data_IF_223438038466
#
_entry.id   IF_223438038466
#
_cell.length_a   1.000
_cell.length_b   1.000
_cell.length_c   1.000
_cell.angle_alpha   90.00
_cell.angle_beta   90.00
_cell.angle_gamma   90.00
#
_symmetry.space_group_name_H-M   'P 1'
#
loop_
_entity.id
_entity.type
_entity.pdbx_description
1 polymer ?
#
# COMPACT_ATOMS: atom_id res chain seq x y z
N UNK A 1 27.42 22.07 -7.07
CA UNK A 1 26.59 23.09 -6.45
C UNK A 1 25.52 23.55 -7.43
N UNK A 2 25.96 24.32 -8.92
CA UNK A 2 24.44 24.73 -9.62
C UNK A 2 23.37 23.00 -9.75
N UNK A 3 23.99 21.92 -9.96
CA UNK A 3 22.84 21.07 -10.00
C UNK A 3 22.10 20.59 -8.76
N UNK A 4 22.77 20.68 -7.84
CA UNK A 4 21.74 20.20 -6.70
C UNK A 4 20.96 21.77 -6.03
N UNK A 5 20.85 22.55 -6.58
CA UNK A 5 20.07 23.99 -6.73
C UNK A 5 18.57 23.97 -7.55
N UNK A 6 19.28 23.00 -8.96
CA UNK A 6 18.31 22.60 -9.87
C UNK A 6 17.29 21.70 -9.34
N UNK A 7 18.08 20.83 -8.41
CA UNK A 7 17.30 19.27 -8.44
C UNK A 7 16.34 19.54 -6.87
N UNK A 8 16.78 20.56 -5.99
CA UNK A 8 15.90 20.92 -5.06
C UNK A 8 14.81 22.02 -5.52
N UNK A 9 15.43 23.07 -6.58
CA UNK A 9 13.90 23.63 -6.60
C UNK A 9 12.68 22.19 -7.57
N UNK A 10 13.06 21.48 -7.87
CA UNK A 10 12.42 20.81 -8.98
C UNK A 10 11.87 20.20 -7.93
N UNK A 11 12.15 19.09 -6.70
CA UNK A 11 11.89 18.73 -5.64
C UNK A 11 10.68 19.51 -4.59
N UNK A 12 11.17 21.17 -4.69
CA UNK A 12 10.14 21.83 -4.02
C UNK A 12 9.37 22.27 -4.60
N UNK A 13 8.99 22.93 -6.38
CA UNK A 13 7.83 22.66 -6.95
C UNK A 13 6.91 21.63 -6.96
N UNK A 14 7.28 20.23 -7.34
CA UNK A 14 7.31 18.99 -7.30
C UNK A 14 5.92 19.25 -5.80
N UNK A 15 6.70 19.56 -5.44
CA UNK A 15 5.96 19.01 -3.83
C UNK A 15 4.67 20.39 -3.70
N UNK A 16 5.01 21.18 -3.76
CA UNK A 16 4.22 22.70 -4.25
C UNK A 16 3.00 22.07 -4.98
N UNK A 17 3.22 21.58 -6.39
CA UNK A 17 2.20 21.46 -6.93
C UNK A 17 1.37 19.78 -6.58
N UNK A 18 2.15 18.94 -5.84
CA UNK A 18 1.37 17.90 -4.90
C UNK A 18 0.58 18.04 -4.05
N UNK A 19 0.82 19.06 -2.94
CA UNK A 19 -0.10 20.12 -2.09
C UNK A 19 -1.20 21.25 -2.61
N UNK A 20 -1.03 21.77 -3.78
CA UNK A 20 -1.63 22.16 -4.84
C UNK A 20 -3.06 21.36 -5.28
N UNK A 21 -2.78 19.92 -5.80
CA UNK A 21 -3.60 19.31 -6.76
C UNK A 21 -4.81 18.73 -5.01
N UNK A 22 -4.28 18.63 -4.06
CA UNK A 22 -4.99 17.96 -2.72
C UNK A 22 -5.62 19.13 -2.46
N UNK A 23 -5.51 20.89 -2.51
CA UNK A 23 -6.41 21.87 -2.35
C UNK A 23 -7.65 21.66 -3.40
N UNK A 24 -7.07 21.64 -4.48
CA UNK A 24 -8.65 21.67 -5.47
C UNK A 24 -9.00 20.63 -5.42
N UNK A 25 -8.85 19.08 -4.92
CA UNK A 25 -9.98 18.48 -5.05
C UNK A 25 -11.22 18.32 -3.69
N UNK A 26 -10.76 19.53 -3.05
CA UNK A 26 -11.74 19.92 -1.41
C UNK A 26 -12.80 20.95 -1.70
N UNK A 27 -12.92 21.54 -2.88
CA UNK A 27 -13.69 22.67 -2.93
C UNK A 27 -14.64 22.57 -4.26
N UNK A 28 -15.84 22.31 -3.60
CA UNK A 28 -17.15 22.59 -4.53
C UNK A 28 -18.91 22.21 -3.57
N UNK A 29 -18.91 23.26 -2.17
CA UNK A 29 -20.66 23.45 -1.68
C UNK A 29 -21.56 23.49 -2.15
N UNK A 30 -22.55 22.76 -2.31
CA UNK A 30 -24.24 23.02 -2.20
C UNK A 30 -24.44 21.82 -2.04
N UNK A 31 -25.89 22.06 -1.17
CA UNK A 31 -26.53 21.51 -0.92
C UNK A 31 -26.71 20.30 -1.69
N UNK A 32 -27.79 18.89 -1.75
CA UNK A 32 -28.63 18.23 -1.51
C UNK A 32 -28.98 16.92 -0.67
N UNK A 33 -30.30 16.45 -0.32
CA UNK A 33 -30.72 16.03 0.20
C UNK A 33 -29.63 14.20 0.13
N UNK A 34 -29.58 13.51 1.23
CA UNK A 34 -30.11 11.88 1.40
C UNK A 34 -29.52 11.00 0.26
N UNK A 35 -28.69 10.89 0.00
CA UNK A 35 -27.93 9.04 -0.35
C UNK A 35 -26.44 9.33 -0.05
N UNK A 36 -26.06 7.85 0.63
CA UNK A 36 -24.48 7.95 0.91
C UNK A 36 -23.44 8.24 0.15
N UNK A 37 -23.12 9.64 -0.31
CA UNK A 37 -22.27 9.28 -1.59
C UNK A 37 -21.39 10.74 -0.98
N UNK A 38 -20.24 10.84 -0.76
CA UNK A 38 -19.16 11.54 -0.46
C UNK A 38 -19.15 12.97 -0.57
N UNK A 39 -20.73 13.25 0.26
CA UNK A 39 -21.05 14.43 0.18
C UNK A 39 -20.93 15.18 1.90
N UNK A 40 -20.36 16.25 1.77
CA UNK A 40 -20.42 16.71 3.16
C UNK A 40 -20.38 16.21 4.21
N UNK A 41 -19.17 15.86 4.89
CA UNK A 41 -18.99 15.64 5.96
C UNK A 41 -19.09 16.59 7.36
N UNK A 42 -20.14 16.19 8.18
CA UNK A 42 -20.32 17.76 8.69
C UNK A 42 -20.08 17.21 10.43
N UNK A 43 -20.63 15.57 10.35
CA UNK A 43 -20.65 14.80 11.58
C UNK A 43 -19.03 13.91 11.67
N UNK A 44 -19.31 13.82 13.31
CA UNK A 44 -17.63 13.12 13.64
C UNK A 44 -18.20 11.63 12.77
N UNK A 45 -19.39 11.07 13.20
CA UNK A 45 -19.50 9.89 12.66
C UNK A 45 -19.50 9.37 10.94
N UNK A 46 -19.56 10.66 10.29
CA UNK A 46 -19.35 10.73 8.99
C UNK A 46 -18.49 10.78 8.07
N UNK A 47 -17.27 11.84 9.10
CA UNK A 47 -15.55 11.56 8.93
C UNK A 47 -15.30 10.53 9.18
N UNK A 48 -15.30 9.41 10.09
CA UNK A 48 -15.31 8.24 10.24
C UNK A 48 -15.16 7.24 9.09
N UNK A 49 -16.59 7.25 8.53
CA UNK A 49 -17.26 6.61 7.27
C UNK A 49 -16.25 7.02 6.70
N UNK A 50 -16.37 7.89 6.28
CA UNK A 50 -15.85 8.46 4.83
C UNK A 50 -14.01 8.30 4.85
N UNK A 51 -13.51 7.96 6.25
CA UNK A 51 -12.24 8.13 5.99
C UNK A 51 -11.99 6.17 5.81
N UNK A 52 -12.64 5.47 6.68
CA UNK A 52 -12.50 4.28 6.51
C UNK A 52 -13.09 3.64 5.24
N UNK A 53 -14.05 4.47 4.51
CA UNK A 53 -14.30 4.10 2.91
C UNK A 53 -12.97 4.45 2.20
N UNK A 54 -12.70 5.46 1.89
CA UNK A 54 -11.57 6.16 1.07
C UNK A 54 -10.03 5.11 1.56
N UNK A 55 -10.20 4.43 2.39
CA UNK A 55 -8.74 3.42 2.92
C UNK A 55 -8.60 2.40 2.39
N UNK A 56 -9.83 1.75 2.14
CA UNK A 56 -10.17 0.43 1.21
C UNK A 56 -9.89 0.48 -0.15
N UNK A 57 -9.52 -0.81 -0.67
CA UNK A 57 -9.19 -0.93 -1.66
C UNK A 57 -10.54 -0.83 -2.97
N UNK A 58 -10.83 -0.34 -4.12
CA UNK A 58 -11.67 0.17 -5.11
C UNK A 58 -11.43 -0.71 -6.12
N UNK A 59 -12.84 -1.37 -6.59
CA UNK A 59 -13.28 -1.97 -8.27
C UNK A 59 -13.19 -0.91 -9.00
N UNK A 60 -12.91 0.57 -8.63
CA UNK A 60 -13.08 1.44 -9.45
C UNK A 60 -11.82 2.44 -9.53
N UNK A 61 -11.13 2.58 -10.90
CA UNK A 61 -9.83 3.68 -10.40
C UNK A 61 -10.69 5.46 -10.77
N UNK A 62 -10.51 5.66 -9.62
CA UNK A 62 -11.11 7.35 -9.49
C UNK A 62 -10.50 8.09 -9.13
N UNK A 63 -9.49 9.13 -10.21
CA UNK A 63 -9.31 10.24 -10.16
C UNK A 63 -9.70 11.67 -8.90
N UNK A 64 -11.08 11.78 -9.54
CA UNK A 64 -11.45 12.68 -8.48
C UNK A 64 -12.84 12.61 -8.65
N UNK A 65 -13.42 13.28 -7.88
CA UNK A 65 -15.10 13.10 -8.61
C UNK A 65 -15.75 15.25 -8.21
N UNK A 66 -15.86 15.56 -8.84
CA UNK A 66 -16.59 17.16 -8.96
C UNK A 66 -18.19 17.25 -9.23
N UNK A 67 -18.51 17.82 -8.99
CA UNK A 67 -20.65 18.25 -8.66
C UNK A 67 -20.19 19.29 -10.00
N UNK A 68 -20.84 19.40 -10.89
CA UNK A 68 -21.12 20.13 -11.89
C UNK A 68 -22.33 21.49 -11.59
N UNK A 69 -22.50 22.43 -11.92
CA UNK A 69 -23.48 23.19 -11.46
C UNK A 69 -24.70 23.10 -11.56
N UNK A 70 -24.99 21.86 -12.34
CA UNK A 70 -26.51 21.47 -12.98
C UNK A 70 -26.98 20.64 -11.68
N UNK A 71 -25.95 19.98 -10.43
CA UNK A 71 -25.92 19.19 -9.13
C UNK A 71 -25.47 18.15 -9.58
N UNK A 72 -25.21 17.33 -11.05
CA UNK A 72 -24.50 16.53 -10.91
C UNK A 72 -23.31 16.01 -10.84
N UNK A 73 -23.74 14.74 -10.25
CA UNK A 73 -21.68 14.63 -9.82
C UNK A 73 -20.95 13.84 -10.96
N UNK A 74 -19.70 14.26 -11.52
CA UNK A 74 -18.83 13.46 -12.49
C UNK A 74 -17.94 13.14 -11.30
N UNK A 75 -17.50 11.84 -11.75
CA UNK A 75 -16.62 11.01 -11.69
C UNK A 75 -15.88 10.57 -12.98
N UNK A 76 -14.43 11.20 -12.52
CA UNK A 76 -13.04 11.28 -13.16
C UNK A 76 -12.28 9.50 -13.19
N UNK A 77 -12.86 8.75 -13.99
CA UNK A 77 -11.75 7.57 -13.34
C UNK A 77 -11.97 6.52 -14.40
N UNK A 78 -11.27 5.30 -14.43
CA UNK A 78 -11.76 4.23 -15.37
C UNK A 78 -12.37 3.11 -14.37
N UNK A 79 -13.27 2.48 -15.27
CA UNK A 79 -14.08 0.95 -14.81
C UNK A 79 -12.88 -0.19 -15.04
N UNK A 80 -12.78 -1.00 -13.98
CA UNK A 80 -12.11 -1.39 -13.98
C UNK A 80 -12.40 -3.21 -14.44
N UNK A 81 -11.55 -4.07 -14.55
CA UNK A 81 -12.41 -5.50 -14.97
C UNK A 81 -12.50 -5.97 -13.77
N UNK A 82 -13.54 -6.27 -13.67
CA UNK A 82 -14.37 -7.57 -12.86
C UNK A 82 -14.13 -8.64 -12.85
N UNK A 83 -12.92 -9.90 -11.98
CA UNK A 83 -13.18 -11.04 -12.32
C UNK A 83 -13.35 -11.69 -11.51
N UNK A 84 -14.54 -12.78 -11.33
CA UNK A 84 -15.44 -13.38 -10.42
C UNK A 84 -15.79 -14.83 -10.27
N UNK A 85 -14.46 -16.13 -9.32
CA UNK A 85 -15.36 -16.90 -9.58
C UNK A 85 -16.58 -17.77 -8.53
N UNK A 86 -17.30 -17.70 -9.23
CA UNK A 86 -18.60 -17.68 -8.82
C UNK A 86 -18.99 -19.15 -8.59
N UNK A 87 -20.31 -19.52 -8.75
CA UNK A 87 -20.68 -21.01 -8.46
C UNK A 87 -21.31 -21.74 -9.96
N UNK A 88 -21.06 -20.94 -10.52
CA UNK A 88 -20.94 -21.41 -11.83
C UNK A 88 -19.99 -21.46 -13.32
N UNK A 89 -18.90 -21.08 -12.08
CA UNK A 89 -17.58 -20.43 -12.71
C UNK A 89 -17.20 -19.32 -12.98
N UNK A 90 -15.95 -19.32 -13.76
CA UNK A 90 -15.79 -18.14 -14.34
C UNK A 90 -16.35 -16.53 -14.77
N UNK A 91 -16.81 -15.81 -14.14
CA UNK A 91 -17.97 -14.50 -14.71
C UNK A 91 -17.10 -13.02 -14.89
N UNK A 92 -16.82 -12.69 -15.69
CA UNK A 92 -16.01 -11.24 -16.10
C UNK A 92 -16.95 -10.19 -16.90
N UNK A 93 -17.15 -9.22 -16.02
CA UNK A 93 -17.49 -7.57 -16.37
C UNK A 93 -17.10 -6.76 -15.98
N UNK A 94 -17.55 -5.46 -16.51
CA UNK A 94 -16.88 -4.04 -16.24
C UNK A 94 -17.12 -3.11 -15.08
N UNK A 95 -16.78 -2.67 -13.87
CA UNK A 95 -16.90 -2.23 -12.34
C UNK A 95 -18.03 -0.93 -12.72
N UNK A 96 -18.50 -0.13 -14.17
CA UNK A 96 -19.03 0.53 -14.58
C UNK A 96 -20.37 0.18 -14.88
N UNK A 97 -21.14 -1.59 -14.58
CA UNK A 97 -22.09 -2.31 -14.28
C UNK A 97 -22.71 -1.91 -13.17
N UNK A 98 -21.71 -1.58 -11.97
CA UNK A 98 -22.60 -1.17 -10.82
C UNK A 98 -22.42 0.54 -10.45
N UNK A 99 -22.57 1.73 -11.48
CA UNK A 99 -22.80 2.79 -12.01
C UNK A 99 -22.28 3.63 -10.81
N UNK A 100 -21.24 3.05 -10.02
CA UNK A 100 -20.22 3.34 -8.37
C UNK A 100 -21.13 3.31 -7.47
N UNK A 101 -22.19 2.60 -7.43
CA UNK A 101 -23.04 2.12 -6.47
C UNK A 101 -21.95 0.90 -5.58
N UNK A 102 -21.61 1.51 -4.40
CA UNK A 102 -21.12 0.65 -3.21
C UNK A 102 -22.43 0.05 -1.89
N UNK A 103 -23.03 0.28 -2.15
CA UNK A 103 -24.35 0.15 -0.94
C UNK A 103 -25.39 -1.22 -1.50
N UNK A 104 -25.20 -1.62 -2.16
CA UNK A 104 -25.73 -2.89 -2.65
C UNK A 104 -27.02 -2.76 -3.61
N UNK A 105 -27.14 -1.76 -3.77
CA UNK A 105 -28.64 -0.66 -4.19
C UNK A 105 -28.70 -1.63 -5.96
N UNK A 106 -27.15 -1.67 -6.76
CA UNK A 106 -27.13 -1.78 -8.00
C UNK A 106 -27.09 -2.99 -7.92
N UNK A 107 -27.44 -4.27 -8.86
CA UNK A 107 -27.51 -5.56 -9.03
C UNK A 107 -27.33 -5.66 -10.78
N UNK A 108 -26.02 -6.86 -10.58
CA UNK A 108 -25.84 -6.93 -12.19
C UNK A 108 -25.63 -8.26 -11.94
N UNK A 109 -26.55 -8.55 -13.63
CA UNK A 109 -27.08 -9.77 -14.00
C UNK A 109 -26.02 -10.53 -14.79
N UNK A 110 -25.26 -11.52 -14.53
CA UNK A 110 -24.06 -12.37 -15.88
C UNK A 110 -24.70 -13.82 -15.15
N UNK A 111 -24.67 -14.53 -16.51
CA UNK A 111 -24.81 -16.05 -16.72
C UNK A 111 -26.14 -16.38 -15.67
N UNK A 112 -27.09 -15.65 -15.32
CA UNK A 112 -28.25 -16.26 -14.58
C UNK A 112 -27.72 -15.97 -13.23
N UNK A 113 -26.52 -15.48 -12.48
CA UNK A 113 -26.23 -15.08 -11.44
C UNK A 113 -26.83 -13.27 -10.97
N UNK A 114 -26.68 -13.18 -10.15
CA UNK A 114 -26.94 -11.98 -9.85
C UNK A 114 -25.94 -11.38 -8.24
N UNK A 115 -25.05 -10.08 -8.97
CA UNK A 115 -24.12 -9.27 -8.49
C UNK A 115 -24.54 -8.34 -7.38
N UNK A 116 -23.60 -8.10 -6.56
CA UNK A 116 -24.21 -6.39 -5.83
C UNK A 116 -22.72 -6.44 -4.89
N UNK A 117 -22.67 -5.56 -5.11
CA UNK A 117 -21.18 -4.15 -4.52
C UNK A 117 -21.71 -3.55 -3.23
N UNK A 118 -20.89 -3.81 -1.97
CA UNK A 118 -21.00 -3.90 -0.84
C UNK A 118 -19.84 -3.16 -0.35
N UNK A 119 -19.97 -2.37 0.41
CA UNK A 119 -18.67 -2.22 1.15
C UNK A 119 -17.77 -2.23 0.46
N UNK A 120 -17.46 -1.98 -0.70
CA UNK A 120 -16.10 -2.64 -1.57
C UNK A 120 -15.72 -4.17 -1.82
N UNK A 121 -17.15 -4.62 -1.85
CA UNK A 121 -17.36 -6.41 -1.42
C UNK A 121 -17.76 -6.50 -2.88
N UNK A 122 -17.89 -7.48 -3.48
CA UNK A 122 -18.69 -8.04 -4.51
C UNK A 122 -18.89 -9.72 -4.13
N UNK A 123 -20.43 -9.49 -3.83
CA UNK A 123 -21.45 -10.51 -2.77
C UNK A 123 -22.25 -11.56 -4.38
N UNK A 124 -22.40 -12.68 -4.27
CA UNK A 124 -23.33 -13.14 -5.38
C UNK A 124 -24.64 -13.51 -4.22
N UNK A 125 -26.04 -13.30 -4.77
CA UNK A 125 -26.96 -13.15 -4.65
C UNK A 125 -27.89 -14.51 -4.48
N UNK A 126 -28.52 -14.93 -3.75
CA UNK A 126 -28.98 -16.22 -3.23
C UNK A 126 -30.32 -16.77 -4.85
N UNK A 127 -30.19 -17.54 -5.08
CA UNK A 127 -31.01 -18.00 -6.52
C UNK A 127 -32.93 -17.46 -5.71
N UNK A 128 -32.75 -16.37 -6.71
CA UNK A 128 -34.37 -15.74 -6.32
C UNK A 128 -34.25 -14.22 -5.46
N UNK A 129 -33.26 -13.73 -4.88
CA UNK A 129 -33.01 -12.77 -4.24
C UNK A 129 -33.15 -11.51 -5.43
N UNK A 130 -34.25 -10.20 -5.11
CA UNK A 130 -34.11 -9.09 -6.17
C UNK A 130 -33.54 -8.19 -5.57
N UNK A 131 -32.97 -7.99 -4.18
CA UNK A 131 -32.28 -6.97 -3.44
C UNK A 131 -31.31 -7.45 -2.23
N UNK A 132 -30.32 -6.91 -2.12
CA UNK A 132 -29.73 -7.61 -0.76
C UNK A 132 -30.59 -7.01 0.32
N UNK A 133 -30.18 -8.06 1.07
CA UNK A 133 -30.64 -8.03 2.84
C UNK A 133 -29.99 -7.83 3.42
N UNK A 134 -29.63 -7.01 4.57
CA UNK A 134 -28.79 -6.54 5.83
C UNK A 134 -29.63 -6.98 6.69
N UNK A 135 -28.87 -7.24 8.07
CA UNK A 135 -29.00 -7.69 9.30
C UNK A 135 -28.80 -6.30 9.94
N UNK A 136 -28.84 -6.26 11.09
CA UNK A 136 -28.87 -5.00 12.25
C UNK A 136 -27.06 -4.65 12.49
N UNK A 137 -26.44 -5.24 12.31
CA UNK A 137 -25.24 -5.18 11.86
C UNK A 137 -24.87 -4.77 10.36
N UNK A 138 -25.57 -4.40 9.70
CA UNK A 138 -25.26 -4.10 8.27
C UNK A 138 -24.68 -5.46 7.53
N UNK A 139 -24.48 -6.34 7.92
CA UNK A 139 -24.26 -7.68 7.25
C UNK A 139 -25.39 -8.11 6.14
N UNK A 140 -25.46 -8.50 4.57
CA UNK A 140 -25.80 -8.86 3.81
C UNK A 140 -26.17 -10.28 4.43
N UNK A 141 -27.29 -10.86 4.64
CA UNK A 141 -27.87 -12.28 4.74
C UNK A 141 -28.64 -13.28 3.80
N UNK A 142 -28.61 -12.47 2.43
CA UNK A 142 -28.98 -13.47 1.54
C UNK A 142 -28.22 -12.96 0.35
N UNK A 143 -26.68 -13.32 0.61
CA UNK A 143 -25.64 -12.82 0.34
C UNK A 143 -23.71 -13.48 0.08
N UNK A 144 -23.81 -14.27 -0.44
CA UNK A 144 -22.12 -15.60 -0.55
C UNK A 144 -20.91 -14.45 -1.08
N UNK A 145 -19.96 -14.34 0.11
CA UNK A 145 -19.31 -13.95 -0.99
C UNK A 145 -18.20 -14.67 -1.76
N UNK A 146 -17.93 -14.38 -2.90
CA UNK A 146 -17.13 -15.18 -4.44
C UNK A 146 -15.97 -14.99 -3.90
N UNK A 147 -15.31 -15.79 -4.60
CA UNK A 147 -13.50 -15.15 -4.68
C UNK A 147 -13.68 -14.30 -5.72
N UNK A 148 -12.81 -13.56 -5.55
CA UNK A 148 -13.09 -12.10 -6.10
C UNK A 148 -11.25 -12.43 -6.60
N UNK A 149 -11.01 -12.37 -8.24
CA UNK A 149 -9.30 -11.75 -8.58
C UNK A 149 -9.47 -10.53 -9.44
N UNK A 150 -10.70 -9.67 -9.30
CA UNK A 150 -10.45 -8.86 -10.35
C UNK A 150 -9.27 -7.65 -9.86
N UNK A 151 -9.19 -6.70 -11.14
CA UNK A 151 -8.25 -5.85 -11.18
C UNK A 151 -8.39 -4.66 -10.36
N UNK A 152 -7.83 -4.62 -9.02
CA UNK A 152 -8.35 -3.49 -8.37
C UNK A 152 -7.37 -2.25 -8.70
N UNK A 153 -8.12 -1.53 -8.23
CA UNK A 153 -7.08 -0.09 -7.86
C UNK A 153 -5.65 -0.46 -7.65
N UNK A 154 -5.91 -0.99 -6.26
CA UNK A 154 -4.30 -1.29 -5.75
C UNK A 154 -3.12 -2.06 -6.77
N UNK A 155 -4.11 -3.23 -7.51
CA UNK A 155 -3.18 -4.02 -8.47
C UNK A 155 -2.94 -3.77 -9.40
N UNK A 156 -3.48 -2.46 -10.12
CA UNK A 156 -2.96 -1.18 -11.03
C UNK A 156 -2.10 -0.22 -10.59
N UNK A 157 -2.15 -0.33 -9.49
CA UNK A 157 -0.82 0.16 -8.62
C UNK A 157 0.33 -0.32 -8.85
N UNK A 158 0.79 -1.85 -7.99
CA UNK A 158 1.47 -2.59 -8.14
C UNK A 158 2.05 -2.66 -9.47
N UNK A 159 1.49 -3.17 -11.11
CA UNK A 159 1.54 -3.05 -12.26
C UNK A 159 2.22 -2.02 -12.45
N UNK A 160 1.72 -0.56 -12.22
CA UNK A 160 2.32 0.43 -12.83
C UNK A 160 3.36 0.83 -12.47
N UNK A 161 3.59 0.45 -10.81
CA UNK A 161 5.10 0.62 -10.14
C UNK A 161 6.07 -0.44 -10.50
N UNK A 162 5.72 -1.55 -10.40
CA UNK A 162 6.57 -2.98 -11.30
C UNK A 162 7.04 -2.41 -12.93
N UNK A 163 6.15 -1.85 -13.30
CA UNK A 163 6.90 -1.29 -14.92
C UNK A 163 7.71 -0.57 -15.00
N UNK A 164 7.30 0.77 -14.24
CA UNK A 164 7.96 1.75 -13.92
C UNK A 164 9.54 1.36 -13.16
N UNK A 165 9.13 0.42 -12.23
CA UNK A 165 11.01 0.26 -12.02
C UNK A 165 11.87 -0.78 -12.91
N UNK A 166 10.88 -1.21 -13.54
CA UNK A 166 11.40 -2.34 -14.72
C UNK A 166 12.10 -1.52 -16.10
N UNK A 167 11.46 -0.47 -15.99
CA UNK A 167 11.97 0.80 -17.46
C UNK A 167 13.08 1.34 -16.59
N UNK A 168 12.92 1.64 -15.65
CA UNK A 168 14.10 2.62 -14.75
C UNK A 168 15.33 2.31 -14.88
N UNK A 169 15.32 0.82 -13.87
CA UNK A 169 16.74 -0.05 -13.76
C UNK A 169 17.02 -0.84 -15.55
N UNK A 170 16.38 -0.77 -16.10
CA UNK A 170 16.71 -1.68 -17.42
C UNK A 170 16.85 -0.16 -18.26
N UNK A 171 17.07 0.87 -18.20
CA UNK A 171 17.50 2.01 -18.58
C UNK A 171 18.92 2.32 -18.04
N UNK A 172 18.99 2.32 -16.87
CA UNK A 172 20.37 2.42 -15.65
C UNK A 172 21.44 1.21 -16.08
N UNK A 173 20.84 0.00 -16.47
CA UNK A 173 22.14 -1.05 -16.90
C UNK A 173 22.07 -0.52 -18.26
N UNK A 174 21.20 -0.49 -19.02
CA UNK A 174 21.86 -0.14 -20.61
C UNK A 174 23.20 1.03 -20.51
N UNK A 175 22.59 2.26 -19.54
CA UNK A 175 23.88 2.84 -19.64
C UNK A 175 25.19 2.55 -19.23
N UNK A 176 25.16 1.85 -18.11
CA UNK A 176 26.63 1.50 -17.81
C UNK A 176 26.75 0.27 -18.66
N UNK A 177 26.50 0.08 -20.12
CA UNK A 177 27.07 -1.21 -20.62
C UNK A 177 27.80 0.20 -22.04
N UNK A 178 27.44 1.82 -21.96
CA UNK A 178 28.26 2.14 -22.67
C UNK A 178 28.85 3.54 -22.27
N UNK A 179 28.59 3.68 -20.78
CA UNK A 179 29.78 4.41 -20.22
C UNK A 179 29.57 4.42 -18.95
N UNK A 180 30.75 4.46 -18.86
CA UNK A 180 30.98 4.70 -16.61
C UNK A 180 30.49 5.45 -15.79
N UNK A 181 30.08 6.18 -16.05
CA UNK A 181 29.03 7.05 -15.35
C UNK A 181 27.68 7.68 -15.94
N UNK A 182 26.75 7.08 -15.39
CA UNK A 182 25.31 7.45 -15.91
C UNK A 182 25.01 8.68 -15.80
N UNK A 183 23.79 9.16 -16.75
CA UNK A 183 23.82 10.78 -17.07
C UNK A 183 22.11 10.95 -16.64
N UNK A 184 21.53 12.20 -16.39
CA UNK A 184 20.01 12.30 -16.24
C UNK A 184 19.19 11.71 -14.77
N UNK A 185 18.26 10.72 -15.43
CA UNK A 185 17.91 10.13 -13.93
C UNK A 185 18.48 8.73 -13.23
N UNK A 186 19.30 8.22 -14.03
CA UNK A 186 19.85 7.17 -13.77
C UNK A 186 21.30 7.65 -12.69
N UNK A 187 21.66 9.31 -12.99
CA UNK A 187 22.88 9.39 -11.83
C UNK A 187 21.99 9.89 -10.45
N UNK A 188 20.61 10.07 -10.11
CA UNK A 188 20.24 10.04 -8.75
C UNK A 188 19.70 9.04 -8.47
N UNK A 189 19.51 7.17 -9.35
CA UNK A 189 19.35 6.57 -8.84
C UNK A 189 20.72 5.84 -8.42
N UNK A 190 21.99 6.10 -8.75
CA UNK A 190 23.07 5.70 -8.56
C UNK A 190 23.49 5.21 -7.09
N UNK A 191 23.05 6.56 -6.41
CA UNK A 191 23.64 6.65 -5.02
C UNK A 191 22.89 5.90 -3.98
N UNK A 192 21.68 5.82 -4.42
CA UNK A 192 20.65 4.65 -3.81
C UNK A 192 20.99 3.43 -4.11
N UNK A 193 21.16 2.98 -5.40
CA UNK A 193 21.76 1.42 -5.71
C UNK A 193 22.59 0.92 -4.97
N UNK A 194 23.73 2.00 -4.53
CA UNK A 194 24.88 1.92 -4.17
C UNK A 194 24.82 1.96 -2.25
N UNK A 195 24.23 2.98 -2.11
CA UNK A 195 23.59 2.47 -0.65
C UNK A 195 22.87 1.38 -0.03
N UNK A 196 21.78 0.79 -0.80
CA UNK A 196 21.20 -0.35 -0.53
C UNK A 196 22.09 -1.51 -0.46
N UNK A 197 23.07 -1.53 -1.73
CA UNK A 197 24.23 -2.60 -1.77
C UNK A 197 25.04 -2.85 -0.30
N UNK A 198 26.02 -1.56 -0.11
CA UNK A 198 27.10 -1.09 0.38
C UNK A 198 26.61 -1.03 2.17
N UNK A 199 25.29 -0.58 2.04
CA UNK A 199 25.16 0.36 3.62
C UNK A 199 23.80 -0.70 4.26
N UNK A 200 23.63 -1.60 3.24
CA UNK A 200 22.60 -2.91 3.91
C UNK A 200 22.46 -4.36 3.65
N UNK A 201 23.00 -4.47 2.36
CA UNK A 201 22.93 -5.28 1.79
C UNK A 201 24.27 -6.35 1.94
N UNK A 202 25.65 -5.64 2.54
CA UNK A 202 26.80 -6.07 2.23
C UNK A 202 27.31 -6.37 3.93
N UNK A 203 26.78 -5.42 4.83
CA UNK A 203 27.33 -5.35 6.47
C UNK A 203 25.87 -6.65 7.08
N UNK A 204 24.69 -6.31 6.25
CA UNK A 204 24.31 -7.67 6.69
C UNK A 204 24.37 -9.40 6.31
N UNK A 205 24.61 -8.97 5.16
CA UNK A 205 24.47 -10.75 4.62
C UNK A 205 26.01 -11.20 4.94
N UNK A 206 27.14 -10.35 5.01
CA UNK A 206 28.39 -10.35 3.87
C UNK A 206 28.63 -10.95 2.59
N UNK A 207 30.49 -10.56 2.92
CA UNK A 207 30.99 -10.37 1.48
C UNK A 207 30.77 -11.46 0.55
N UNK A 208 30.24 -12.39 1.04
CA UNK A 208 30.57 -14.00 -0.03
C UNK A 208 29.24 -14.08 -0.36
N UNK A 209 28.18 -13.50 -0.16
CA UNK A 209 26.73 -13.69 -0.31
C UNK A 209 26.03 -12.88 -0.56
N UNK A 210 26.03 -11.20 -0.12
CA UNK A 210 25.71 -10.10 -0.77
C UNK A 210 25.10 -10.14 -1.99
N UNK A 211 25.88 -10.11 -2.81
CA UNK A 211 25.76 -9.94 -4.81
C UNK A 211 24.38 -11.15 -4.65
N UNK A 212 24.09 -12.15 -4.41
CA UNK A 212 22.79 -13.10 -4.91
C UNK A 212 21.41 -12.29 -4.23
N UNK A 213 21.39 -11.59 -3.24
CA UNK A 213 20.42 -11.03 -2.39
C UNK A 213 20.04 -9.81 -2.79
N UNK A 214 21.18 -9.25 -3.52
CA UNK A 214 21.29 -7.03 -3.75
C UNK A 214 20.14 -7.51 -4.88
N UNK A 215 19.96 -8.15 -5.46
CA UNK A 215 18.79 -7.88 -6.31
C UNK A 215 17.30 -7.69 -5.99
N UNK A 216 17.44 -8.69 -4.86
CA UNK A 216 15.91 -8.50 -4.41
C UNK A 216 15.66 -7.49 -3.16
N UNK A 217 16.91 -7.18 -2.41
CA UNK A 217 17.16 -5.60 -1.51
C UNK A 217 16.66 -4.87 -2.49
N UNK A 218 17.22 -4.42 -3.47
CA UNK A 218 16.91 -3.67 -4.47
C UNK A 218 15.06 -3.32 -4.61
N UNK A 219 14.85 -4.28 -5.17
CA UNK A 219 13.82 -4.70 -5.53
C UNK A 219 12.80 -4.26 -4.55
N UNK A 220 12.38 -4.78 -3.18
CA UNK A 220 11.54 -4.63 -2.31
C UNK A 220 11.85 -3.05 -1.70
N UNK A 221 13.13 -2.15 -2.01
CA UNK A 221 13.69 -0.85 -0.95
C UNK A 221 12.83 -0.09 -2.17
N UNK A 222 13.00 0.14 -3.46
CA UNK A 222 12.27 0.51 -4.14
C UNK A 222 10.83 0.67 -4.68
N UNK A 223 10.31 -0.97 -4.57
CA UNK A 223 9.05 -0.70 -4.79
C UNK A 223 8.20 -0.49 -3.71
N UNK A 224 8.79 -0.66 -2.54
CA UNK A 224 7.99 -0.04 -1.37
C UNK A 224 8.25 1.31 -1.05
N UNK A 225 9.00 2.13 -1.40
CA UNK A 225 9.13 3.50 -1.40
C UNK A 225 8.74 4.56 -2.28
N UNK A 226 8.65 3.57 -3.89
CA UNK A 226 7.61 4.55 -4.74
C UNK A 226 6.48 4.31 -4.34
N UNK A 227 5.87 2.95 -3.95
CA UNK A 227 4.32 2.47 -3.60
C UNK A 227 3.98 3.80 -2.91
N UNK A 228 5.09 4.01 -1.69
CA UNK A 228 4.13 4.97 -0.58
C UNK A 228 4.30 5.86 -0.77
N UNK A 229 5.35 6.77 -1.77
CA UNK A 229 5.28 7.92 -2.20
C UNK A 229 3.95 8.19 -3.19
N UNK A 230 4.24 6.84 -4.24
CA UNK A 230 2.64 6.81 -4.63
C UNK A 230 1.01 7.31 -4.34
N UNK A 231 1.50 6.51 -2.60
CA UNK A 231 0.34 6.80 -1.69
C UNK A 231 -0.03 8.26 -1.26
N UNK A 232 1.13 8.99 -1.29
CA UNK A 232 0.96 10.35 -0.86
C UNK A 232 -0.18 11.32 -1.84
N UNK A 233 0.10 10.86 -3.47
CA UNK A 233 -0.11 11.55 -4.61
C UNK A 233 -1.62 10.91 -4.18
N UNK A 234 -2.68 12.87 -5.22
CA UNK A 234 -3.68 12.55 -5.33
C UNK A 234 -4.10 11.45 -6.48
N UNK A 235 -3.42 10.73 -6.50
CA UNK A 235 -3.73 9.14 -7.01
C UNK A 235 -4.47 7.74 -6.29
N UNK A 236 -4.19 8.46 -5.08
CA UNK A 236 -4.88 7.47 -3.56
C UNK A 236 -4.04 6.19 -4.08
N UNK A 237 -3.36 5.68 -4.46
CA UNK A 237 -2.59 4.31 -4.25
C UNK A 237 -2.53 4.22 -2.64
N UNK A 238 -3.16 3.72 -2.21
CA UNK A 238 -3.31 2.78 -0.60
C UNK A 238 -2.00 1.49 -0.48
N UNK A 239 -1.82 0.73 -1.68
CA UNK A 239 -1.43 -0.60 -1.94
C UNK A 239 -0.65 -1.03 -0.46
N UNK A 240 -0.03 -0.32 0.07
CA UNK A 240 0.85 -0.79 1.50
C UNK A 240 0.06 -0.65 2.27
N UNK A 241 -0.83 0.07 2.55
CA UNK A 241 -1.69 0.26 3.45
C UNK A 241 -3.00 -1.21 3.45
N UNK A 242 -2.87 -2.01 2.33
CA UNK A 242 -3.80 -3.13 2.26
C UNK A 242 -3.10 -4.67 2.59
N UNK A 243 -3.39 -4.81 3.80
CA UNK A 243 -2.98 -6.05 4.71
C UNK A 243 -2.60 -7.19 3.96
N UNK A 244 -3.22 -7.40 2.75
CA UNK A 244 -2.78 -8.75 1.54
C UNK A 244 -1.37 -8.22 0.73
N UNK A 245 -1.24 -7.19 0.56
CA UNK A 245 0.28 -6.77 -0.32
C UNK A 245 1.06 -7.27 0.78
N UNK A 246 1.08 -6.31 1.91
CA UNK A 246 2.47 -6.12 2.88
C UNK A 246 2.41 -7.56 3.56
N UNK A 247 1.39 -8.77 3.62
CA UNK A 247 1.59 -10.12 4.05
C UNK A 247 2.33 -10.61 2.77
N UNK A 248 1.94 -10.52 1.48
CA UNK A 248 2.85 -10.94 0.22
C UNK A 248 4.10 -10.75 0.49
N UNK A 249 4.66 -9.28 0.69
CA UNK A 249 6.12 -9.09 0.90
C UNK A 249 6.70 -9.63 2.18
N UNK A 250 6.63 -9.84 3.18
CA UNK A 250 6.36 -10.36 4.37
C UNK A 250 7.20 -11.85 4.08
N UNK A 251 5.91 -12.54 3.56
CA UNK A 251 5.79 -13.97 3.05
C UNK A 251 7.02 -14.46 1.59
N UNK A 252 6.86 -13.24 1.34
CA UNK A 252 8.54 -13.56 0.26
C UNK A 252 9.73 -13.70 0.67
N UNK A 253 9.50 -12.36 1.93
CA UNK A 253 11.08 -12.16 2.68
C UNK A 253 11.07 -13.52 3.25
N UNK A 254 10.37 -14.04 4.32
CA UNK A 254 10.15 -15.21 4.48
C UNK A 254 10.60 -16.52 3.52
N UNK A 255 10.25 -17.25 2.45
CA UNK A 255 10.52 -18.03 1.69
C UNK A 255 11.68 -18.11 1.01
N UNK A 256 12.38 -16.55 1.25
CA UNK A 256 13.83 -16.46 0.36
C UNK A 256 14.73 -16.74 1.74
N UNK A 257 14.40 -16.25 2.95
CA UNK A 257 15.23 -16.56 3.78
C UNK A 257 15.17 -18.70 4.58
N UNK A 258 14.17 -18.58 4.75
CA UNK A 258 13.99 -20.62 4.64
C UNK A 258 14.65 -21.47 3.58
N UNK A 259 14.61 -20.44 2.43
CA UNK A 259 15.39 -21.55 1.35
C UNK A 259 16.60 -21.32 1.20
N UNK A 260 17.09 -20.14 1.50
CA UNK A 260 18.43 -19.86 1.58
C UNK A 260 19.33 -20.53 2.65
N UNK A 261 18.50 -21.03 3.76
CA UNK A 261 19.13 -21.21 4.77
C UNK A 261 20.01 -22.29 5.23
N UNK A 262 20.99 -22.07 5.42
CA UNK A 262 22.27 -23.32 5.40
C UNK A 262 21.41 -24.29 6.71
N UNK A 263 22.49 -25.64 6.00
CA UNK A 263 22.47 -26.40 7.66
C UNK A 263 22.44 -26.02 8.80
N UNK A 264 23.96 -25.31 8.95
CA UNK A 264 23.73 -24.81 10.43
C UNK A 264 22.94 -24.17 11.14
N UNK A 265 21.85 -23.37 10.34
CA UNK A 265 21.04 -22.32 10.48
C UNK A 265 19.78 -22.92 11.06
N UNK A 266 19.07 -24.33 10.31
CA UNK A 266 18.38 -25.26 10.81
C UNK A 266 18.83 -25.76 12.15
N UNK A 267 20.38 -26.19 12.33
CA UNK A 267 20.92 -26.67 13.38
C UNK A 267 20.66 -26.01 14.31
N UNK A 268 21.08 -24.92 14.25
CA UNK A 268 20.63 -24.10 15.28
C UNK A 268 19.51 -23.71 15.90
N UNK A 269 18.40 -23.83 14.81
CA UNK A 269 16.64 -23.19 15.71
C UNK A 269 16.52 -24.76 16.09
N UNK A 270 16.88 -25.92 15.92
CA UNK A 270 16.32 -27.18 16.31
C UNK A 270 16.76 -27.81 17.42
N UNK A 271 18.61 -27.42 17.44
CA UNK A 271 19.38 -28.23 18.17
C UNK A 271 20.43 -26.96 18.97
N UNK A 272 19.89 -26.33 19.76
CA UNK A 272 21.24 -25.29 19.53
C UNK A 272 21.76 -25.60 20.73
N UNK A 273 23.55 -25.45 20.52
CA UNK A 273 24.52 -25.81 21.07
C UNK A 273 24.61 -24.85 22.60
N UNK A 274 25.44 -25.56 23.21
CA UNK A 274 25.58 -25.32 24.52
C UNK A 274 24.38 -24.99 25.92
N UNK A 275 23.11 -25.57 25.15
CA UNK A 275 22.05 -25.74 26.04
C UNK A 275 21.75 -26.70 26.71
N UNK A 276 20.74 -27.10 27.90
CA UNK A 276 20.89 -28.48 28.44
C UNK A 276 19.94 -29.34 27.77
N UNK A 277 20.10 -30.48 27.77
CA UNK A 277 18.93 -31.33 26.65
C UNK A 277 17.30 -31.00 27.14
N UNK A 278 16.72 -31.08 28.24
CA UNK A 278 15.69 -30.91 28.62
C UNK A 278 15.18 -29.69 28.21
N UNK A 279 16.15 -28.66 28.47
CA UNK A 279 15.52 -27.19 27.12
C UNK A 279 15.30 -27.27 26.24
N UNK A 280 16.23 -27.69 25.43
CA UNK A 280 16.31 -27.83 24.13
C UNK A 280 14.66 -27.62 23.31
N UNK A 281 14.08 -28.84 23.54
CA UNK A 281 12.91 -29.19 23.12
C UNK A 281 12.10 -27.48 22.76
N UNK A 282 11.74 -26.99 23.91
CA UNK A 282 11.05 -25.85 24.48
C UNK A 282 11.43 -24.91 23.61
N UNK A 283 12.61 -24.57 23.58
CA UNK A 283 13.92 -23.33 23.03
C UNK A 283 13.54 -23.60 21.55
N UNK A 284 13.67 -24.74 20.65
CA UNK A 284 13.63 -25.16 19.61
C UNK A 284 12.18 -24.38 19.00
N UNK A 285 11.09 -24.55 19.95
CA UNK A 285 9.60 -24.57 18.99
C UNK A 285 9.47 -22.96 19.44
N UNK A 286 10.31 -22.11 20.48
CA UNK A 286 10.01 -20.55 20.51
C UNK A 286 10.87 -19.98 19.22
N UNK A 287 11.79 -20.48 19.13
CA UNK A 287 12.62 -19.96 18.04
C UNK A 287 12.68 -19.80 16.94
N UNK A 288 11.85 -21.47 16.50
CA UNK A 288 11.09 -21.86 15.11
C UNK A 288 9.97 -21.08 14.84
N UNK A 289 9.09 -20.75 16.14
CA UNK A 289 8.18 -19.83 16.08
C UNK A 289 8.73 -18.46 15.81
N UNK A 290 9.30 -18.06 16.51
CA UNK A 290 10.36 -16.99 15.89
C UNK A 290 10.30 -16.46 14.73
N UNK A 291 11.10 -17.47 13.73
CA UNK A 291 12.10 -17.55 12.38
C UNK A 291 10.79 -17.69 11.18
N UNK A 292 9.69 -18.38 11.84
CA UNK A 292 8.60 -18.82 11.16
C UNK A 292 7.19 -17.63 11.09
N UNK A 293 6.92 -17.01 12.34
CA UNK A 293 5.52 -16.36 13.14
C UNK A 293 6.33 -15.30 13.12
N UNK A 294 6.71 -14.76 14.05
CA UNK A 294 6.93 -13.17 14.78
C UNK A 294 7.51 -12.63 13.68
N UNK A 295 9.03 -13.08 13.13
CA UNK A 295 9.77 -12.10 12.03
C UNK A 295 8.58 -11.08 10.65
N UNK A 296 7.90 -12.50 9.82
CA UNK A 296 7.45 -11.82 8.89
C UNK A 296 6.09 -11.42 9.13
N UNK A 297 5.51 -11.69 10.97
CA UNK A 297 4.32 -10.70 11.44
C UNK A 297 4.83 -9.30 11.30
N UNK A 298 6.36 -9.20 12.25
CA UNK A 298 6.66 -7.99 12.44
C UNK A 298 7.13 -7.22 11.20
N UNK A 299 7.47 -7.50 10.03
CA UNK A 299 7.53 -7.31 9.13
C UNK A 299 6.04 -6.41 8.31
N UNK A 300 5.12 -7.70 8.36
CA UNK A 300 3.84 -6.88 8.05
C UNK A 300 3.17 -5.78 8.59
N UNK A 301 3.04 -6.15 9.84
CA UNK A 301 2.19 -5.25 11.12
C UNK A 301 3.08 -3.93 10.91
N UNK A 302 4.53 -3.29 10.78
CA UNK A 302 5.10 -2.55 11.00
C UNK A 302 5.11 -1.76 9.32
N UNK A 303 4.63 -2.59 8.55
CA UNK A 303 4.50 -1.72 6.98
C UNK A 303 3.29 -1.07 6.88
N UNK A 304 2.21 -2.26 7.46
CA UNK A 304 0.72 -1.63 7.30
C UNK A 304 0.58 -0.65 8.28
N UNK A 305 0.40 -0.92 9.52
CA UNK A 305 0.40 0.25 10.71
C UNK A 305 0.72 1.48 10.44
N UNK A 306 2.34 1.93 9.92
CA UNK A 306 2.61 3.20 9.71
C UNK A 306 1.79 4.04 8.58
N UNK A 307 1.66 2.91 7.59
CA UNK A 307 1.13 3.53 5.64
C UNK A 307 -0.57 3.79 6.65
N UNK A 308 -1.46 2.92 7.66
CA UNK A 308 -2.90 3.23 7.47
C UNK A 308 -2.80 4.50 8.36
N UNK A 309 -2.02 4.42 9.64
CA UNK A 309 -1.66 5.61 9.85
C UNK A 309 -1.16 7.05 9.77
N UNK A 310 -0.75 6.68 8.74
CA UNK A 310 -0.37 8.00 8.10
C UNK A 310 -1.50 8.57 7.72
N UNK A 311 -2.31 7.67 6.65
CA UNK A 311 -3.61 8.24 5.71
C UNK A 311 -4.81 8.76 6.75
N UNK A 312 -4.96 7.93 7.76
CA UNK A 312 -5.55 8.16 8.46
C UNK A 312 -5.62 9.70 9.57
N UNK A 313 -4.44 10.28 9.53
CA UNK A 313 -3.87 10.95 9.98
C UNK A 313 -4.23 12.53 9.00
N UNK A 314 -3.56 12.46 7.91
CA UNK A 314 -3.88 13.42 7.00
C UNK A 314 -5.40 13.26 6.48
N UNK A 315 -6.39 12.11 6.73
CA UNK A 315 -7.55 12.41 6.72
C UNK A 315 -8.01 13.14 7.28
N UNK A 316 -8.02 12.73 8.58
CA UNK A 316 -8.14 13.77 9.94
C UNK A 316 -7.98 15.04 9.85
N UNK A 317 -7.25 15.76 9.14
CA UNK A 317 -6.28 16.59 9.55
C UNK A 317 -7.49 17.55 8.06
N UNK A 318 -7.59 17.27 7.49
CA UNK A 318 -9.04 17.60 6.54
C UNK A 318 -10.12 18.02 7.30
N UNK A 319 -10.84 16.64 7.75
CA UNK A 319 -11.67 16.80 8.67
C UNK A 319 -12.28 18.03 9.74
N UNK A 320 -10.71 18.17 10.22
CA UNK A 320 -10.56 19.10 11.29
C UNK A 320 -11.29 20.73 10.54
N UNK A 321 -10.49 20.72 9.22
CA UNK A 321 -11.20 21.64 8.56
C UNK A 321 -12.68 22.44 8.57
N UNK A 322 -13.46 20.94 8.49
CA UNK A 322 -15.04 20.78 8.43
C UNK A 322 -15.16 21.18 9.93
N UNK A 323 -14.78 20.37 10.77
CA UNK A 323 -15.26 20.53 12.33
C UNK A 323 -15.13 22.22 13.11
N UNK A 324 -14.05 22.72 12.96
CA UNK A 324 -13.65 23.54 13.56
C UNK A 324 -14.20 25.18 12.35
N UNK A 325 -14.75 24.94 11.37
CA UNK A 325 -15.11 25.99 10.80
C UNK A 325 -16.00 27.20 11.47
N UNK A 326 -16.82 26.51 12.54
CA UNK A 326 -17.83 27.50 13.31
C UNK A 326 -17.54 27.74 14.28
N UNK A 327 -16.28 27.58 14.59
CA UNK A 327 -15.03 28.07 15.84
C UNK A 327 -14.27 29.45 15.29
N UNK A 328 -13.42 28.96 14.27
CA UNK A 328 -12.46 29.68 14.11
C UNK A 328 -13.06 30.60 12.53
N UNK A 329 -14.27 30.12 12.59
CA UNK A 329 -14.46 30.78 10.70
C UNK A 329 -13.53 29.93 9.25
N UNK A 330 -13.75 29.92 8.46
CA UNK A 330 -13.96 29.38 7.21
C UNK A 330 -12.49 29.71 6.38
N UNK A 331 -11.68 30.92 6.85
CA UNK A 331 -10.21 31.26 6.35
C UNK A 331 -9.24 30.83 7.91
N UNK A 332 -10.04 31.05 8.83
CA UNK A 332 -8.89 30.28 9.88
C UNK A 332 -8.70 29.04 10.21
N UNK A 333 -10.01 28.12 9.79
CA UNK A 333 -10.00 26.79 9.73
C UNK A 333 -9.45 26.11 8.45
N UNK A 334 -9.20 26.42 7.50
CA UNK A 334 -8.46 26.43 6.15
C UNK A 334 -7.12 26.36 6.36
N UNK A 335 -6.89 27.66 7.04
CA UNK A 335 -5.31 28.10 7.18
C UNK A 335 -4.57 27.27 7.91
N UNK A 336 -5.57 26.97 9.41
CA UNK A 336 -4.82 25.71 10.45
C UNK A 336 -4.71 24.47 9.58
N UNK A 337 -5.81 23.98 9.24
CA UNK A 337 -5.74 22.43 8.53
C UNK A 337 -4.63 22.47 7.42
N UNK A 338 -4.15 23.42 6.28
CA UNK A 338 -3.35 23.70 5.52
C UNK A 338 -1.74 23.33 5.90
N UNK A 339 -1.51 24.13 7.16
CA UNK A 339 -0.35 24.21 7.52
C UNK A 339 -0.17 23.07 8.33
N UNK A 340 -0.69 22.69 9.10
CA UNK A 340 -0.55 21.25 9.59
C UNK A 340 -0.94 19.80 8.88
N UNK A 341 -1.62 19.80 7.39
CA UNK A 341 -1.68 18.98 6.59
C UNK A 341 -0.23 19.12 5.84
N UNK A 342 0.43 20.32 5.75
CA UNK A 342 1.62 20.24 5.08
C UNK A 342 2.77 19.51 6.25
N UNK A 343 2.93 20.42 7.47
CA UNK A 343 3.87 19.11 7.96
C UNK A 343 3.86 17.97 7.97
N UNK A 344 2.60 17.58 7.86
CA UNK A 344 2.64 15.76 8.44
C UNK A 344 2.76 15.59 7.00
N UNK A 345 2.38 15.80 5.70
CA UNK A 345 2.62 15.17 4.58
C UNK A 345 4.37 15.31 4.74
N UNK A 346 5.04 16.65 4.70
CA UNK A 346 6.60 16.39 5.20
C UNK A 346 7.23 15.02 5.98
N UNK A 347 6.05 14.98 6.91
CA UNK A 347 6.55 13.70 7.83
C UNK A 347 6.21 12.39 7.14
N UNK A 348 5.35 12.04 6.66
CA UNK A 348 4.96 11.14 6.00
C UNK A 348 6.26 10.71 4.83
N UNK A 349 6.64 11.45 3.77
CA UNK A 349 7.34 11.09 2.63
C UNK A 349 8.95 10.92 3.34
N UNK A 350 9.11 11.77 5.15
CA UNK A 350 10.21 10.87 5.51
C UNK A 350 9.81 9.62 5.99
N UNK A 351 8.72 9.35 6.51
CA UNK A 351 8.23 7.76 6.83
C UNK A 351 8.24 7.41 5.81
N UNK A 352 7.62 7.37 4.81
CA UNK A 352 7.93 6.31 3.70
C UNK A 352 9.47 5.84 2.94
N UNK A 353 10.09 6.52 2.83
CA UNK A 353 11.74 6.41 2.98
C UNK A 353 12.16 5.77 4.18
N UNK A 354 11.66 5.74 5.06
CA UNK A 354 12.13 5.08 6.92
C UNK A 354 11.69 3.74 6.55
N UNK A 355 10.18 3.67 5.91
CA UNK A 355 9.57 2.22 5.91
C UNK A 355 10.25 0.92 4.99
N UNK A 356 10.88 2.12 3.86
CA UNK A 356 11.61 0.85 2.40
C UNK A 356 12.50 0.37 3.20
N UNK A 357 13.32 1.42 3.85
CA UNK A 357 14.83 1.16 4.77
C UNK A 357 14.54 -0.13 5.38
N UNK A 358 13.93 0.44 6.27
CA UNK A 358 13.78 -0.75 7.52
C UNK A 358 13.20 -2.11 6.96
N UNK A 359 12.64 -1.98 6.30
CA UNK A 359 12.07 -3.07 5.69
C UNK A 359 13.06 -3.93 5.04
N UNK A 360 13.71 -3.29 4.09
CA UNK A 360 15.16 -3.74 3.73
C UNK A 360 15.82 -4.16 4.19
N UNK A 361 16.27 -3.66 5.74
CA UNK A 361 17.42 -3.89 5.93
C UNK A 361 17.16 -4.81 7.21
N UNK A 362 15.61 -4.63 7.62
CA UNK A 362 15.91 -6.38 8.45
C UNK A 362 15.30 -7.37 7.60
N UNK A 363 14.84 -7.64 6.08
CA UNK A 363 15.02 -8.74 5.30
C UNK A 363 16.85 -8.99 4.88
N UNK A 364 17.18 -8.35 4.96
CA UNK A 364 18.80 -8.41 4.75
C UNK A 364 19.33 -9.00 6.00
N UNK A 365 19.17 -8.39 6.89
CA UNK A 365 19.64 -9.27 8.27
C UNK A 365 18.99 -10.61 8.68
N UNK A 366 17.51 -10.77 8.21
CA UNK A 366 17.31 -12.00 8.45
C UNK A 366 18.03 -13.16 7.40
N UNK A 367 17.90 -13.28 6.28
CA UNK A 367 18.62 -13.75 4.96
C UNK A 367 20.10 -13.64 5.32
N UNK A 368 21.06 -12.85 6.16
CA UNK A 368 22.26 -12.81 7.04
C UNK A 368 22.40 -13.65 7.68
N UNK A 369 21.30 -13.75 8.96
CA UNK A 369 21.74 -14.91 9.48
C UNK A 369 21.31 -16.18 9.06
N UNK A 370 20.41 -16.46 7.94
CA UNK A 370 19.90 -18.00 7.57
C UNK A 370 21.41 -18.35 6.53
N UNK A 371 21.96 -17.54 5.73
CA UNK A 371 23.39 -18.11 5.48
C UNK A 371 24.53 -17.72 6.18
N UNK A 372 24.74 -16.93 7.13
CA UNK A 372 26.06 -17.01 7.74
C UNK A 372 26.34 -18.41 8.02
N UNK A 373 28.12 -18.60 7.89
CA UNK A 373 28.40 -20.15 8.30
C UNK A 373 29.25 -19.75 9.76
N UNK A 374 28.44 -20.63 10.78
CA UNK A 374 29.07 -20.36 11.82
C UNK A 374 30.63 -21.19 11.51
N UNK A 375 31.48 -20.76 11.76
CA UNK A 375 32.88 -21.70 11.38
C UNK A 375 33.40 -22.00 12.81
N UNK A 376 33.13 -22.97 13.04
CA UNK A 376 33.70 -23.61 14.40
C UNK A 376 34.95 -23.15 15.04
N UNK A 377 34.54 -22.48 16.24
CA UNK A 377 35.95 -22.42 16.77
C UNK A 377 36.11 -23.15 17.28
N UNK A 378 37.24 -23.95 16.85
CA UNK A 378 38.04 -25.15 17.52
C UNK A 378 38.93 -24.28 18.79
#
# INVERSE_FOLDING_TARGET
MKVAQKSIKFLTIALIALFSATIFASDSGKKHDNQNDGGRVNTKEEVEAYILHHIKDSHDFSLFSYTSDDGKRHHLGFPLPVILWSSEGLVTFMSSEFHHNDDGHVIVEKKGLKFAKVHSKILELDKGAATVSFDETHHATNAHKVLDFSITKSVVGILLIGFLLLFWFSRLAKQYKTKQVPTGFARVLEPLVLYVRDEIARPNIGDKHYRRFTGYLLTVFFFIWVLNLAGLTPLGFNVTGQLAVTGCLAIFTLVIYTVSGNKDYWMHILWMPGVPVFVKPVLAIIELAGALIIKPFSLLVRLFANISAGHIVVMSLIAIMYTLKESLGVVGATGLSLVLSFFITLIEVLVAFLQAYIFTMLSALFIGMAVAEHSEAH
#
